data_IF_246842575312
#
_entry.id   IF_246842575312
#
_cell.length_a   1.000
_cell.length_b   1.000
_cell.length_c   1.000
_cell.angle_alpha   90.00
_cell.angle_beta   90.00
_cell.angle_gamma   90.00
#
_symmetry.space_group_name_H-M   'P 1'
#
loop_
_entity.id
_entity.type
_entity.pdbx_description
1 polymer ?
#
# COMPACT_ATOMS: atom_id res chain seq x y z
N UNK A 1 -55.52 71.37 41.74
CA UNK A 1 -55.45 72.06 42.71
C UNK A 1 -53.69 72.77 42.74
N UNK A 2 -53.43 73.85 42.62
CA UNK A 2 -52.38 74.18 43.70
C UNK A 2 -51.25 73.47 43.92
N UNK A 3 -50.40 73.99 43.64
CA UNK A 3 -48.84 75.44 43.96
C UNK A 3 -48.28 74.42 44.60
N UNK A 4 -46.59 74.68 44.51
CA UNK A 4 -45.74 75.80 44.37
C UNK A 4 -44.28 75.67 44.08
N UNK A 5 -43.56 75.57 43.32
CA UNK A 5 -41.98 75.93 43.99
C UNK A 5 -41.64 77.02 44.45
N UNK A 6 -40.74 77.54 45.20
CA UNK A 6 -39.36 77.25 44.64
C UNK A 6 -38.48 77.42 45.67
N UNK A 7 -36.84 77.35 45.17
CA UNK A 7 -35.75 77.99 45.07
C UNK A 7 -34.79 77.91 46.21
N UNK A 8 -33.60 77.93 45.45
CA UNK A 8 -32.06 78.64 45.75
C UNK A 8 -31.14 77.82 47.09
N UNK A 9 -30.03 77.68 46.32
CA UNK A 9 -29.15 77.77 46.36
C UNK A 9 -28.07 78.41 47.68
N UNK A 10 -27.32 76.96 47.94
CA UNK A 10 -26.08 77.66 48.50
C UNK A 10 -24.64 76.72 48.45
N UNK A 11 -24.47 77.29 47.36
CA UNK A 11 -22.72 77.45 47.30
C UNK A 11 -22.00 76.85 48.71
N UNK A 12 -21.20 76.17 48.70
CA UNK A 12 -19.63 76.57 49.62
C UNK A 12 -19.01 74.94 48.87
N UNK A 13 -17.72 75.32 48.48
CA UNK A 13 -16.44 75.12 48.23
C UNK A 13 -16.27 73.89 49.00
N UNK A 14 -15.78 73.23 49.21
CA UNK A 14 -13.97 72.27 49.95
C UNK A 14 -13.78 70.75 49.29
N UNK A 15 -12.37 71.15 48.48
CA UNK A 15 -11.05 70.66 48.63
C UNK A 15 -11.25 68.85 47.92
N UNK A 16 -10.65 68.84 46.88
CA UNK A 16 -10.16 67.37 45.79
C UNK A 16 -9.07 66.72 47.27
N UNK A 17 -9.55 65.63 47.29
CA UNK A 17 -8.97 64.44 47.55
C UNK A 17 -8.43 63.67 46.16
N UNK A 18 -7.59 63.57 45.27
CA UNK A 18 -7.28 62.69 44.89
C UNK A 18 -6.68 61.23 44.96
N UNK A 19 -7.89 60.20 44.98
CA UNK A 19 -7.11 58.71 45.08
C UNK A 19 -7.24 58.34 44.06
N UNK A 20 -5.60 58.30 43.35
CA UNK A 20 -5.50 57.46 42.41
C UNK A 20 -5.76 55.82 42.49
N UNK A 21 -6.59 55.38 42.02
CA UNK A 21 -6.76 53.75 42.01
C UNK A 21 -5.89 53.36 40.40
N UNK A 22 -4.56 52.95 40.84
CA UNK A 22 -3.62 51.99 39.78
C UNK A 22 -4.55 50.76 39.70
N UNK A 23 -5.00 50.59 38.41
CA UNK A 23 -5.69 49.24 38.17
C UNK A 23 -4.49 49.01 37.54
N UNK A 24 -3.64 48.03 38.15
CA UNK A 24 -2.80 46.87 37.69
C UNK A 24 -3.79 46.17 37.25
N UNK A 25 -3.72 46.11 35.34
CA UNK A 25 -3.98 45.24 34.69
C UNK A 25 -2.79 44.53 34.89
N UNK A 26 -2.69 42.72 35.62
CA UNK A 26 -2.24 41.83 35.55
C UNK A 26 -2.86 40.90 33.92
N UNK A 27 -1.75 41.03 32.85
CA UNK A 27 -1.91 40.70 31.64
C UNK A 27 -1.46 39.18 31.77
N UNK A 28 -2.09 38.47 32.12
CA UNK A 28 -1.07 36.83 31.69
C UNK A 28 -1.03 36.63 30.74
N UNK A 29 0.11 36.66 30.37
CA UNK A 29 0.83 36.27 29.46
C UNK A 29 1.17 34.72 29.05
N UNK A 30 -0.10 34.18 28.94
CA UNK A 30 -0.05 32.74 28.25
C UNK A 30 1.57 32.71 27.72
N UNK A 31 2.63 32.55 28.01
CA UNK A 31 3.57 31.61 27.27
C UNK A 31 3.06 30.40 26.71
N UNK A 32 2.96 30.39 25.46
CA UNK A 32 2.85 29.32 24.56
C UNK A 32 4.02 28.88 24.50
N UNK A 33 4.40 27.75 25.41
CA UNK A 33 5.33 26.69 25.42
C UNK A 33 5.31 26.11 23.87
N UNK A 34 5.97 26.74 23.04
CA UNK A 34 6.03 26.67 21.75
C UNK A 34 7.63 25.69 22.00
N UNK A 35 7.20 24.60 22.51
CA UNK A 35 8.28 23.53 22.58
C UNK A 35 8.61 23.46 21.08
N UNK A 36 9.40 23.55 20.48
CA UNK A 36 10.34 23.33 19.40
C UNK A 36 10.67 21.52 19.30
N UNK A 37 9.01 20.97 19.18
CA UNK A 37 9.65 20.05 18.91
C UNK A 37 10.30 19.81 17.53
N UNK A 38 11.16 18.76 17.90
CA UNK A 38 12.21 18.80 16.27
C UNK A 38 11.38 17.81 15.13
N UNK A 39 11.32 18.32 13.88
CA UNK A 39 10.89 17.44 13.10
C UNK A 39 10.81 15.53 13.95
N UNK A 40 9.88 15.31 13.67
CA UNK A 40 10.10 13.54 13.84
C UNK A 40 10.91 12.97 12.95
N UNK A 41 12.28 12.31 13.21
CA UNK A 41 13.40 11.91 12.49
C UNK A 41 12.66 10.82 10.81
N UNK A 42 13.39 11.07 9.57
CA UNK A 42 12.73 10.75 8.61
C UNK A 42 12.39 9.23 8.77
N UNK A 43 11.44 8.53 7.92
CA UNK A 43 10.98 7.22 8.50
C UNK A 43 11.99 6.18 7.22
N UNK A 44 12.81 5.45 7.91
CA UNK A 44 13.27 3.80 7.24
C UNK A 44 12.19 3.42 6.89
N UNK A 45 13.15 2.50 5.76
CA UNK A 45 12.23 1.24 5.67
C UNK A 45 11.69 0.22 7.06
N UNK A 46 11.31 -0.33 7.61
CA UNK A 46 10.97 -1.03 8.67
C UNK A 46 10.40 -0.29 9.49
N UNK A 47 10.52 0.68 9.74
CA UNK A 47 10.12 1.81 10.72
C UNK A 47 8.13 1.49 10.94
N UNK A 48 7.76 1.65 12.34
CA UNK A 48 6.64 1.59 12.48
C UNK A 48 5.82 3.06 12.13
N UNK A 49 4.76 3.37 11.51
CA UNK A 49 3.86 4.33 11.67
C UNK A 49 4.02 5.47 12.82
N UNK A 50 4.29 6.69 12.95
CA UNK A 50 4.28 7.45 13.78
C UNK A 50 2.82 7.60 14.38
N UNK A 51 2.75 7.89 15.81
CA UNK A 51 1.40 7.89 16.35
C UNK A 51 0.68 6.64 16.93
N UNK A 52 1.44 5.33 16.60
CA UNK A 52 0.83 4.26 17.04
C UNK A 52 0.83 4.66 18.74
N UNK A 53 -0.12 3.75 19.68
CA UNK A 53 0.09 3.33 20.92
C UNK A 53 0.86 2.20 21.55
N UNK A 54 1.23 2.34 22.94
CA UNK A 54 2.37 1.54 23.41
C UNK A 54 1.53 -0.03 22.64
N UNK A 55 0.54 -0.39 22.99
CA UNK A 55 -0.24 -1.95 22.50
C UNK A 55 0.09 -1.70 20.67
N UNK A 56 -0.22 -0.85 19.75
CA UNK A 56 -0.39 -0.90 18.46
C UNK A 56 1.64 -1.40 18.31
N UNK A 57 2.08 -0.43 18.68
CA UNK A 57 3.59 -0.55 18.77
C UNK A 57 4.28 -2.07 18.87
N UNK A 58 3.85 -2.21 20.29
CA UNK A 58 4.14 -3.86 20.44
C UNK A 58 3.63 -4.80 19.32
N UNK A 59 2.40 -5.10 19.35
CA UNK A 59 1.95 -5.70 17.86
C UNK A 59 2.64 -5.56 16.70
N UNK A 60 3.32 -4.14 16.63
CA UNK A 60 4.12 -4.05 15.43
C UNK A 60 5.50 -4.74 15.54
N UNK A 61 5.88 -4.69 16.71
CA UNK A 61 7.44 -5.65 17.14
C UNK A 61 6.98 -7.20 17.42
N UNK A 62 6.17 -7.65 17.37
CA UNK A 62 5.63 -9.17 17.17
C UNK A 62 5.59 -9.41 15.87
N UNK A 63 4.86 -8.32 15.05
CA UNK A 63 4.86 -8.54 13.64
C UNK A 63 6.55 -9.08 12.82
N UNK A 64 7.03 -7.61 13.38
CA UNK A 64 8.07 -8.11 12.67
C UNK A 64 9.10 -9.03 13.03
N UNK A 65 8.77 -9.85 14.04
CA UNK A 65 9.69 -10.77 14.37
C UNK A 65 9.26 -11.94 13.65
N UNK A 66 7.65 -12.18 13.39
CA UNK A 66 7.08 -12.66 12.73
C UNK A 66 7.28 -12.84 11.44
N UNK A 67 7.16 -11.73 10.90
CA UNK A 67 7.41 -11.14 9.08
C UNK A 67 8.98 -11.96 9.12
N UNK A 68 9.99 -11.40 10.03
CA UNK A 68 11.63 -11.87 9.79
C UNK A 68 11.62 -13.15 9.88
N UNK A 69 10.83 -13.83 10.39
CA UNK A 69 11.37 -15.84 10.80
C UNK A 69 10.95 -16.48 9.88
N UNK A 70 11.94 -17.38 9.70
CA UNK A 70 12.46 -18.43 8.50
C UNK A 70 11.49 -19.71 8.79
N UNK A 71 10.51 -19.77 8.39
CA UNK A 71 9.75 -21.12 8.46
C UNK A 71 10.83 -22.49 8.39
N UNK A 72 10.42 -23.65 8.85
CA UNK A 72 10.78 -24.63 8.44
C UNK A 72 9.59 -25.89 8.13
N UNK A 73 9.83 -27.52 7.46
CA UNK A 73 8.67 -27.95 7.74
C UNK A 73 7.95 -28.13 8.88
N UNK A 74 8.88 -28.31 10.08
CA UNK A 74 8.23 -28.55 11.05
C UNK A 74 7.55 -27.77 12.03
N UNK A 75 7.88 -26.64 11.17
CA UNK A 75 7.24 -24.92 11.94
C UNK A 75 5.95 -24.74 10.79
N UNK A 76 5.43 -25.71 10.08
CA UNK A 76 4.67 -25.27 8.75
C UNK A 76 5.25 -25.08 7.64
N UNK A 77 6.11 -24.50 6.95
CA UNK A 77 6.59 -24.52 5.71
C UNK A 77 5.92 -25.82 5.11
N UNK A 78 5.40 -25.20 4.01
CA UNK A 78 4.17 -26.47 2.99
C UNK A 78 5.21 -27.17 2.40
N UNK A 79 4.95 -28.16 1.47
CA UNK A 79 5.48 -28.80 0.64
C UNK A 79 6.24 -28.48 -0.44
N UNK A 80 5.28 -27.38 -0.96
CA UNK A 80 5.50 -26.42 -2.22
C UNK A 80 5.51 -24.82 -1.70
N UNK A 81 6.82 -24.28 -1.90
CA UNK A 81 6.70 -23.00 -1.31
C UNK A 81 7.73 -21.93 -2.63
N UNK A 82 8.31 -20.56 -2.37
CA UNK A 82 8.86 -19.80 -3.12
C UNK A 82 9.81 -19.64 -2.49
N UNK A 83 9.53 -19.02 -0.91
CA UNK A 83 10.72 -18.86 0.09
C UNK A 83 10.20 -18.76 1.25
N UNK A 84 11.08 -19.06 2.10
CA UNK A 84 10.86 -19.38 3.76
C UNK A 84 10.48 -18.50 4.50
N UNK A 85 10.33 -17.30 4.31
CA UNK A 85 9.95 -15.98 5.02
C UNK A 85 9.37 -14.77 4.29
N UNK A 86 9.14 -14.04 4.53
CA UNK A 86 8.38 -12.84 3.89
C UNK A 86 9.84 -11.97 3.57
N UNK A 87 10.48 -11.91 4.59
CA UNK A 87 11.52 -10.65 4.51
C UNK A 87 12.79 -11.33 3.12
N UNK A 88 12.65 -12.76 2.90
CA UNK A 88 13.43 -12.94 1.70
C UNK A 88 12.62 -12.21 0.49
N UNK A 89 11.78 -11.81 0.43
CA UNK A 89 11.39 -11.76 -0.25
C UNK A 89 10.68 -9.70 -0.33
N UNK A 90 10.87 -9.12 0.81
CA UNK A 90 10.43 -7.96 1.40
C UNK A 90 11.90 -7.30 2.34
N UNK A 91 12.83 -7.28 1.37
CA UNK A 91 13.75 -6.77 2.38
C UNK A 91 14.54 -5.27 1.74
N UNK A 92 14.44 -5.24 0.56
CA UNK A 92 14.86 -3.81 -0.32
C UNK A 92 14.54 -2.19 0.44
N UNK A 93 15.60 -1.97 1.12
CA UNK A 93 15.46 -0.50 2.03
C UNK A 93 15.13 -0.77 3.64
N UNK A 94 14.69 -2.02 4.02
CA UNK A 94 14.56 -2.97 5.17
C UNK A 94 13.37 -3.61 5.00
N UNK A 95 12.72 -4.17 6.05
CA UNK A 95 11.54 -5.32 6.10
C UNK A 95 10.40 -4.33 5.43
N UNK A 96 9.90 -5.44 5.10
CA UNK A 96 8.19 -4.78 4.06
C UNK A 96 8.84 -4.10 2.47
N UNK A 97 10.22 -4.28 2.38
CA UNK A 97 10.87 -3.77 1.38
C UNK A 97 10.63 -4.34 -0.02
N UNK A 98 10.59 -4.07 -1.12
CA UNK A 98 10.90 -5.05 -2.73
C UNK A 98 11.97 -5.49 -2.58
N UNK A 99 12.05 -6.44 -3.69
CA UNK A 99 13.07 -7.01 -3.72
C UNK A 99 13.14 -7.34 -5.43
N UNK A 100 14.95 -8.15 -6.19
CA UNK A 100 14.58 -8.55 -7.30
C UNK A 100 14.10 -10.09 -7.19
N UNK A 101 13.77 -10.57 -6.42
CA UNK A 101 13.01 -11.83 -6.71
C UNK A 101 11.83 -12.02 -7.17
N UNK A 102 11.50 -12.81 -8.39
CA UNK A 102 10.53 -13.01 -8.94
C UNK A 102 9.56 -14.02 -8.82
N UNK A 103 8.51 -14.02 -8.82
CA UNK A 103 7.87 -15.50 -9.02
C UNK A 103 7.02 -15.43 -10.06
N UNK A 104 6.87 -16.85 -10.59
CA UNK A 104 6.37 -17.08 -12.05
C UNK A 104 4.88 -17.60 -12.04
N UNK A 105 4.46 -16.61 -12.87
CA UNK A 105 2.95 -16.98 -13.21
C UNK A 105 2.74 -17.74 -14.47
N UNK A 106 2.03 -18.51 -14.79
CA UNK A 106 1.72 -19.41 -16.12
C UNK A 106 -0.08 -19.03 -16.12
N UNK A 107 -0.33 -19.46 -17.20
CA UNK A 107 -1.56 -19.92 -17.56
C UNK A 107 -1.97 -19.70 -19.00
N UNK A 108 -2.67 -20.13 -19.66
CA UNK A 108 -3.22 -20.57 -21.03
C UNK A 108 -4.38 -19.19 -21.52
N UNK A 109 -4.16 -18.54 -23.11
CA UNK A 109 -5.16 -18.32 -23.77
C UNK A 109 -5.62 -19.19 -24.29
N UNK A 110 -6.98 -19.51 -24.13
CA UNK A 110 -7.79 -19.98 -25.29
C UNK A 110 -8.02 -19.78 -26.54
N UNK A 111 -8.26 -20.34 -27.53
CA UNK A 111 -8.45 -19.66 -29.42
C UNK A 111 -9.42 -18.77 -29.26
N UNK A 112 -10.37 -18.74 -28.53
CA UNK A 112 -11.66 -17.40 -27.74
C UNK A 112 -11.18 -16.27 -27.34
N UNK A 113 -9.86 -16.35 -26.71
CA UNK A 113 -9.12 -15.46 -26.10
C UNK A 113 -9.44 -14.98 -24.68
N UNK A 114 -9.85 -16.11 -23.75
CA UNK A 114 -10.23 -16.11 -22.56
C UNK A 114 -8.93 -16.93 -22.33
N UNK A 115 -8.87 -16.34 -21.08
CA UNK A 115 -7.48 -16.88 -19.70
C UNK A 115 -8.21 -18.04 -18.94
N UNK A 116 -7.42 -19.33 -19.11
CA UNK A 116 -7.56 -20.50 -18.17
C UNK A 116 -6.48 -20.20 -17.39
N UNK A 117 -6.49 -20.35 -16.25
CA UNK A 117 -5.57 -19.81 -15.31
C UNK A 117 -4.95 -21.84 -14.84
N UNK A 118 -5.13 -22.69 -15.62
CA UNK A 118 -4.99 -23.98 -15.34
C UNK A 118 -5.01 -24.64 -13.90
N UNK A 119 -6.07 -24.22 -12.83
CA UNK A 119 -6.33 -24.68 -11.81
C UNK A 119 -6.08 -26.16 -11.83
N UNK A 120 -6.84 -27.26 -12.73
CA UNK A 120 -6.20 -28.62 -12.62
C UNK A 120 -5.33 -28.98 -12.42
N UNK A 121 -4.62 -28.10 -12.66
CA UNK A 121 -2.79 -28.30 -12.84
C UNK A 121 -1.95 -27.50 -11.94
N UNK A 122 -2.69 -26.68 -10.96
CA UNK A 122 -1.82 -26.21 -9.85
C UNK A 122 -2.37 -24.42 -9.78
N UNK A 123 -3.08 -24.36 -10.54
CA UNK A 123 -3.65 -22.73 -10.98
C UNK A 123 -2.31 -22.26 -11.39
N UNK A 124 -2.73 -20.44 -11.21
CA UNK A 124 -1.70 -19.80 -11.76
C UNK A 124 -0.16 -19.04 -11.46
N UNK A 125 0.28 -20.00 -9.76
CA UNK A 125 1.43 -19.61 -9.73
C UNK A 125 2.26 -21.05 -9.51
N UNK A 126 3.29 -20.48 -9.80
CA UNK A 126 4.31 -21.88 -9.80
C UNK A 126 5.24 -21.39 -8.46
N UNK A 127 5.33 -22.56 -7.79
CA UNK A 127 6.12 -23.10 -6.41
C UNK A 127 7.29 -23.30 -6.84
N UNK A 128 8.30 -22.30 -6.58
CA UNK A 128 9.85 -22.90 -7.18
C UNK A 128 10.60 -24.08 -6.48
N UNK A 129 9.99 -23.80 -5.26
CA UNK A 129 10.94 -25.18 -4.31
C UNK A 129 9.66 -26.34 -3.42
N UNK A 130 10.36 -27.04 -3.14
CA UNK A 130 9.55 -28.03 -2.73
C UNK A 130 10.35 -28.95 -1.77
N UNK A 131 10.22 -29.10 -0.62
CA UNK A 131 10.48 -29.75 0.37
C UNK A 131 10.94 -31.12 -0.04
N UNK A 132 10.71 -32.35 -0.93
CA UNK A 132 11.25 -32.99 -1.87
C UNK A 132 11.36 -32.84 -2.83
N UNK A 133 12.27 -33.58 -3.95
CA UNK A 133 12.15 -33.38 -5.55
C UNK A 133 10.91 -34.09 -6.49
N UNK A 134 10.26 -35.35 -5.55
CA UNK A 134 8.86 -35.81 -6.30
C UNK A 134 7.77 -35.12 -6.24
N UNK A 135 7.97 -33.50 -5.03
CA UNK A 135 7.17 -32.45 -5.18
C UNK A 135 7.42 -31.58 -6.03
N UNK A 136 8.58 -31.13 -6.71
CA UNK A 136 8.70 -30.44 -7.67
C UNK A 136 8.02 -30.12 -8.52
N UNK A 137 7.25 -28.80 -8.65
CA UNK A 137 6.58 -28.85 -9.88
C UNK A 137 6.94 -27.78 -10.96
N UNK A 138 6.52 -27.82 -12.06
CA UNK A 138 6.78 -27.33 -13.00
C UNK A 138 6.09 -26.34 -14.13
N UNK A 139 6.16 -25.81 -14.57
CA UNK A 139 5.25 -24.95 -15.56
C UNK A 139 4.73 -26.23 -16.59
N UNK A 140 3.59 -26.30 -16.58
CA UNK A 140 2.67 -27.39 -17.67
C UNK A 140 2.62 -26.95 -18.91
N UNK A 141 3.05 -28.11 -19.93
CA UNK A 141 3.47 -27.89 -21.29
C UNK A 141 2.04 -27.26 -22.02
N UNK A 142 0.48 -27.42 -21.49
CA UNK A 142 -0.48 -26.63 -21.79
C UNK A 142 -0.39 -25.16 -21.51
N UNK A 143 0.76 -24.70 -20.48
CA UNK A 143 0.66 -23.64 -20.62
C UNK A 143 1.68 -22.84 -21.53
N UNK A 144 0.92 -21.57 -22.49
CA UNK A 144 1.04 -20.73 -23.24
C UNK A 144 1.48 -19.23 -23.24
N UNK A 145 1.04 -19.27 -21.57
CA UNK A 145 1.41 -17.46 -21.01
C UNK A 145 2.30 -17.90 -19.77
N UNK A 146 3.26 -17.48 -19.86
CA UNK A 146 4.12 -17.89 -18.36
C UNK A 146 4.85 -15.98 -18.39
N UNK A 147 4.68 -15.33 -16.98
CA UNK A 147 5.13 -13.76 -16.55
C UNK A 147 5.77 -14.14 -15.34
N UNK A 148 6.34 -13.19 -15.16
CA UNK A 148 7.08 -12.82 -13.71
C UNK A 148 6.53 -11.20 -13.23
N UNK A 149 6.16 -11.86 -11.93
CA UNK A 149 6.42 -10.61 -10.85
C UNK A 149 7.25 -10.04 -9.61
N UNK A 150 8.19 -8.96 -9.44
CA UNK A 150 8.70 -9.17 -8.59
C UNK A 150 7.68 -8.61 -6.86
N UNK A 151 7.72 -9.22 -5.94
CA UNK A 151 7.58 -8.66 -4.98
C UNK A 151 7.33 -7.30 -4.80
N UNK A 152 6.31 -7.07 -4.15
CA UNK A 152 5.89 -5.73 -3.86
C UNK A 152 6.54 -4.97 -3.26
N UNK A 153 6.97 -3.48 -2.66
CA UNK A 153 6.94 -2.90 -1.61
C UNK A 153 5.43 -3.03 -0.53
N UNK A 154 5.81 -2.91 0.38
CA UNK A 154 4.61 -3.38 1.77
C UNK A 154 4.57 -1.88 2.32
N UNK A 155 5.73 -1.31 2.15
CA UNK A 155 5.68 0.23 3.01
C UNK A 155 3.86 1.03 2.99
N UNK A 156 3.59 1.35 4.02
CA UNK A 156 2.71 2.42 4.30
C UNK A 156 1.37 1.47 3.60
N UNK A 157 1.33 -0.05 3.83
CA UNK A 157 0.07 -0.84 3.65
C UNK A 157 -1.17 -0.66 4.65
N UNK A 158 -0.95 -0.45 5.77
CA UNK A 158 -2.04 -0.10 6.36
C UNK A 158 -2.91 1.15 6.02
N UNK A 159 -2.15 2.24 5.30
CA UNK A 159 -2.45 3.64 5.04
C UNK A 159 -3.75 3.05 3.77
N UNK A 160 -3.13 2.21 2.91
CA UNK A 160 -3.86 1.86 1.63
C UNK A 160 -5.22 1.16 1.68
N UNK A 161 -4.65 0.04 2.90
CA UNK A 161 -6.15 -0.36 3.73
C UNK A 161 -7.43 0.32 4.08
N UNK A 162 -6.69 1.64 4.66
CA UNK A 162 -7.73 2.78 5.58
C UNK A 162 -8.19 3.82 4.52
N UNK A 163 -7.65 3.57 2.88
CA UNK A 163 -8.56 3.93 1.94
C UNK A 163 -9.90 3.54 1.96
N UNK A 164 -11.11 4.73 1.97
CA UNK A 164 -12.53 3.88 1.72
C UNK A 164 -12.90 3.05 0.22
N UNK A 165 -13.59 2.32 0.45
CA UNK A 165 -13.92 1.68 -1.09
C UNK A 165 -14.69 2.99 -1.54
N UNK A 166 -15.81 3.74 -1.30
CA UNK A 166 -16.36 5.00 -1.61
C UNK A 166 -15.00 5.59 -2.12
N UNK A 167 -14.01 6.09 -1.74
CA UNK A 167 -13.43 6.88 -2.05
C UNK A 167 -12.75 6.09 -3.77
N UNK A 168 -12.30 4.98 -3.74
CA UNK A 168 -11.94 4.43 -4.89
C UNK A 168 -12.95 4.08 -5.88
N UNK A 169 -14.20 3.74 -5.33
CA UNK A 169 -15.57 3.96 -6.57
C UNK A 169 -15.92 4.95 -6.82
N UNK A 170 -15.28 6.29 -6.28
CA UNK A 170 -15.68 7.41 -6.90
C UNK A 170 -14.65 8.06 -7.98
N UNK A 171 -13.41 7.71 -7.22
CA UNK A 171 -12.25 7.50 -8.54
C UNK A 171 -12.57 7.05 -9.78
N UNK A 172 -12.67 5.95 -9.65
CA UNK A 172 -13.24 4.73 -10.51
C UNK A 172 -14.48 5.72 -11.69
N UNK A 173 -15.20 5.81 -10.75
CA UNK A 173 -16.71 6.98 -11.57
C UNK A 173 -16.10 8.05 -12.32
N UNK A 174 -15.35 8.80 -12.20
CA UNK A 174 -14.67 9.84 -12.54
C UNK A 174 -14.91 10.03 -14.20
N UNK A 175 -16.36 10.69 -14.68
CA UNK A 175 -16.12 10.86 -16.23
C UNK A 175 -15.12 11.77 -17.13
N UNK A 176 -14.52 12.68 -16.63
CA UNK A 176 -14.01 13.18 -17.29
C UNK A 176 -12.21 13.48 -16.94
N UNK A 177 -11.67 11.94 -16.98
CA UNK A 177 -10.33 12.09 -16.84
C UNK A 177 -9.45 12.16 -18.29
N UNK A 178 -8.03 13.23 -18.22
CA UNK A 178 -7.68 13.58 -19.48
C UNK A 178 -7.35 11.99 -20.74
N UNK A 179 -7.46 12.18 -21.81
CA UNK A 179 -6.40 11.71 -23.00
C UNK A 179 -7.44 9.77 -22.71
N UNK A 180 -8.72 9.64 -22.20
CA UNK A 180 -9.26 8.32 -22.58
C UNK A 180 -8.99 7.73 -21.44
N UNK A 181 -8.22 7.76 -20.49
CA UNK A 181 -8.01 7.22 -19.23
C UNK A 181 -8.89 6.94 -18.41
N UNK A 182 -9.77 5.53 -18.20
CA UNK A 182 -11.15 5.50 -17.46
C UNK A 182 -10.77 4.31 -16.54
N UNK A 183 -9.95 3.74 -16.22
CA UNK A 183 -9.01 3.01 -14.76
C UNK A 183 -10.53 2.90 -14.31
N UNK A 184 -10.90 1.38 -13.21
CA UNK A 184 -12.06 0.57 -12.78
C UNK A 184 -11.52 0.06 -11.59
N UNK A 185 -12.52 0.34 -10.38
CA UNK A 185 -12.48 -0.65 -9.12
C UNK A 185 -12.80 -1.53 -9.41
N UNK A 186 -11.60 -2.35 -8.89
CA UNK A 186 -11.51 -4.17 -8.74
C UNK A 186 -12.88 -4.71 -7.89
N UNK A 187 -13.46 -5.20 -8.35
CA UNK A 187 -14.41 -5.48 -7.06
C UNK A 187 -14.61 -6.81 -7.13
N UNK A 188 -13.83 -7.15 -5.38
CA UNK A 188 -13.21 -8.77 -5.33
C UNK A 188 -14.12 -9.10 -4.02
N UNK A 189 -14.69 -10.61 -3.73
CA UNK A 189 -15.21 -11.14 -2.32
C UNK A 189 -13.91 -11.16 -1.45
N UNK A 190 -13.83 -10.33 -0.23
CA UNK A 190 -13.03 -10.62 0.50
C UNK A 190 -12.74 -10.93 1.46
N UNK A 191 -12.12 -12.47 1.58
CA UNK A 191 -12.29 -14.08 2.26
C UNK A 191 -11.72 -13.21 3.49
N UNK A 192 -11.47 -12.29 4.40
CA UNK A 192 -11.88 -11.65 6.05
C UNK A 192 -13.10 -11.92 6.16
N UNK A 193 -13.85 -10.74 4.72
CA UNK A 193 -14.92 -10.25 5.63
C UNK A 193 -16.38 -11.16 4.87
N UNK A 194 -16.05 -12.31 4.24
CA UNK A 194 -16.64 -12.68 2.99
C UNK A 194 -17.75 -11.45 2.24
N UNK A 195 -17.08 -10.11 2.19
CA UNK A 195 -18.30 -9.07 1.45
C UNK A 195 -17.62 -8.80 -0.25
N UNK A 196 -18.52 -8.30 -0.45
CA UNK A 196 -17.89 -7.39 -2.08
C UNK A 196 -17.11 -6.40 -1.47
N UNK A 197 -15.77 -5.83 -1.70
CA UNK A 197 -14.97 -5.08 -1.17
C UNK A 197 -14.32 -4.39 -2.90
N UNK A 198 -13.48 -3.40 -2.51
CA UNK A 198 -13.00 -2.87 -3.59
C UNK A 198 -11.35 -3.51 -3.42
N UNK A 199 -10.68 -4.39 -4.27
CA UNK A 199 -9.43 -4.51 -3.91
C UNK A 199 -8.60 -3.68 -4.29
N UNK A 200 -7.19 -3.66 -3.68
CA UNK A 200 -6.31 -2.86 -3.64
C UNK A 200 -4.90 -3.15 -3.53
N UNK A 201 -4.44 -3.96 -2.71
CA UNK A 201 -3.34 -4.51 -2.37
C UNK A 201 -3.01 -5.77 -3.57
N UNK A 202 -1.57 -5.90 -3.89
CA UNK A 202 -1.36 -7.05 -5.12
C UNK A 202 -1.33 -5.96 -6.39
N UNK A 203 -0.49 -6.37 -7.38
CA UNK A 203 -0.38 -6.11 -8.65
C UNK A 203 -1.50 -6.24 -9.47
N UNK A 204 -2.78 -6.71 -9.50
CA UNK A 204 -3.99 -6.75 -10.08
C UNK A 204 -5.42 -6.86 -8.75
N UNK A 205 -4.88 -5.84 -7.76
CA UNK A 205 -5.16 -5.60 -7.01
C UNK A 205 -6.76 -7.11 -6.68
N UNK A 206 -5.64 -7.83 -5.93
CA UNK A 206 -6.86 -9.09 -5.48
C UNK A 206 -6.57 -9.05 -4.23
N UNK A 207 -6.42 -8.39 -3.29
CA UNK A 207 -7.27 -8.27 -1.89
C UNK A 207 -7.57 -6.79 -1.54
N UNK A 208 -8.55 -6.50 -1.06
CA UNK A 208 -8.91 -5.38 -0.01
C UNK A 208 -8.56 -4.93 1.65
N UNK A 209 -7.91 -6.11 1.87
CA UNK A 209 -7.06 -6.40 3.28
C UNK A 209 -6.16 -6.63 3.62
N UNK A 210 -5.28 -6.09 4.68
CA UNK A 210 -3.90 -6.41 4.86
C UNK A 210 -3.69 -7.90 5.56
N UNK A 211 -4.86 -8.60 6.32
CA UNK A 211 -4.97 -9.55 6.67
C UNK A 211 -5.36 -10.40 5.78
N UNK A 212 -6.10 -10.47 4.70
CA UNK A 212 -6.18 -11.77 3.56
C UNK A 212 -4.85 -11.28 2.38
N UNK A 213 -4.33 -10.37 2.37
CA UNK A 213 -3.16 -10.22 1.53
C UNK A 213 -2.04 -11.72 2.27
N UNK A 214 -1.97 -11.03 3.64
CA UNK A 214 -0.91 -12.10 4.57
C UNK A 214 -1.37 -13.55 4.53
N UNK A 215 -2.30 -14.01 4.41
CA UNK A 215 -2.70 -14.79 4.74
C UNK A 215 -3.01 -15.59 3.38
N UNK A 216 -3.04 -15.08 2.08
CA UNK A 216 -2.63 -15.64 0.86
C UNK A 216 -1.32 -15.49 0.66
N UNK A 217 -0.32 -14.85 0.99
CA UNK A 217 0.96 -14.62 1.00
C UNK A 217 1.85 -16.12 1.93
N UNK A 218 0.93 -16.31 3.10
CA UNK A 218 1.32 -18.08 3.67
C UNK A 218 1.26 -18.26 3.05
N UNK A 219 0.20 -19.16 2.18
CA UNK A 219 -0.15 -20.13 1.77
C UNK A 219 0.54 -20.19 0.52
N UNK A 220 0.45 -19.42 -0.34
CA UNK A 220 1.29 -19.32 -2.03
C UNK A 220 2.80 -19.23 -1.86
N UNK A 221 3.25 -18.27 -1.04
CA UNK A 221 4.59 -17.98 -1.33
C UNK A 221 5.27 -19.53 -0.08
N UNK A 222 5.05 -19.80 1.05
CA UNK A 222 5.13 -20.46 1.73
C UNK A 222 4.75 -21.97 2.20
N UNK A 223 3.36 -22.08 1.71
CA UNK A 223 2.60 -23.35 1.43
C UNK A 223 2.34 -23.47 2.70
N UNK A 224 2.29 -22.34 3.48
CA UNK A 224 1.50 -22.75 5.54
C UNK A 224 -0.46 -22.15 5.10
N UNK A 225 -0.78 -22.81 5.26
CA UNK A 225 -2.53 -22.93 5.42
C UNK A 225 -2.35 -22.58 6.44
N UNK A 226 -3.94 -21.65 6.78
CA UNK A 226 -4.48 -21.01 7.31
C UNK A 226 -6.02 -20.98 7.17
N UNK A 227 -6.72 -20.71 8.08
CA UNK A 227 -8.19 -20.55 8.34
C UNK A 227 -8.80 -19.55 7.07
N UNK A 228 -8.01 -18.56 6.54
CA UNK A 228 -8.68 -18.23 5.08
C UNK A 228 -8.61 -19.06 3.79
N UNK A 229 -7.03 -20.06 3.91
CA UNK A 229 -6.70 -20.93 2.83
C UNK A 229 -6.69 -21.81 3.34
N UNK A 230 -7.40 -22.62 3.69
CA UNK A 230 -6.84 -24.00 4.11
C UNK A 230 -6.92 -25.50 3.54
N UNK A 231 -6.62 -25.26 2.37
CA UNK A 231 -6.41 -25.99 1.40
C UNK A 231 -4.95 -26.19 0.74
N UNK A 232 -4.20 -27.02 1.05
CA UNK A 232 -2.79 -27.29 0.68
C UNK A 232 -2.61 -26.91 -0.42
N UNK A 233 -1.53 -26.53 -1.46
CA UNK A 233 -0.75 -26.24 -2.53
C UNK A 233 -0.74 -27.96 -3.09
N UNK A 234 -1.05 -28.71 -4.31
CA UNK A 234 -1.00 -29.82 -5.00
C UNK A 234 0.26 -29.37 -6.04
N UNK A 235 1.12 -30.14 -6.02
CA UNK A 235 2.16 -30.24 -6.97
C UNK A 235 1.62 -30.58 -8.55
N UNK A 236 1.54 -29.58 -9.07
CA UNK A 236 0.77 -29.67 -10.49
C UNK A 236 -0.64 -30.03 -10.91
N UNK A 237 -0.94 -29.69 -9.41
CA UNK A 237 -2.66 -30.19 -9.37
C UNK A 237 -2.60 -32.02 -8.78
N UNK A 238 -2.12 -32.28 -8.76
CA UNK A 238 -1.59 -34.35 -7.45
C UNK A 238 -1.93 -34.08 -6.64
N UNK A 239 -2.99 -33.96 -5.76
CA UNK A 239 -3.38 -34.50 -4.25
C UNK A 239 -2.79 -35.28 -3.84
N UNK A 240 -2.72 -36.39 -4.58
CA UNK A 240 -2.42 -38.00 -4.41
C UNK A 240 -1.19 -37.94 -3.92
N UNK A 241 0.26 -36.95 -4.25
CA UNK A 241 0.74 -36.51 -3.92
C UNK A 241 1.14 -36.22 -1.98
N UNK A 242 0.41 -35.59 -1.96
CA UNK A 242 0.02 -34.62 -0.59
C UNK A 242 -0.41 -36.04 0.44
N UNK A 243 -0.37 -37.05 0.36
CA UNK A 243 -0.74 -37.98 1.28
C UNK A 243 -0.12 -38.55 2.25
N UNK A 244 1.28 -38.54 1.79
CA UNK A 244 2.41 -38.55 2.31
C UNK A 244 3.00 -37.51 3.56
N UNK A 245 2.68 -36.24 3.51
CA UNK A 245 2.81 -34.71 3.70
C UNK A 245 1.69 -33.99 4.72
N UNK A 246 1.57 -34.68 4.94
CA UNK A 246 0.13 -34.06 6.10
C UNK A 246 0.70 -33.70 7.27
N UNK A 247 1.34 -32.12 7.31
CA UNK A 247 1.68 -31.51 8.43
C UNK A 247 0.72 -31.38 9.66
N UNK A 248 -0.38 -31.67 9.34
CA UNK A 248 -1.25 -32.05 10.23
C UNK A 248 -2.21 -31.16 11.11
N UNK A 249 -1.79 -29.48 11.36
CA UNK A 249 -2.36 -28.36 11.93
C UNK A 249 -1.84 -27.38 11.24
N UNK A 250 -2.58 -26.41 10.81
CA UNK A 250 -2.45 -24.96 10.62
C UNK A 250 -1.86 -24.27 11.84
N UNK A 251 -0.84 -24.08 11.36
CA UNK A 251 0.31 -23.82 12.68
C UNK A 251 0.17 -22.36 13.27
N UNK A 252 -0.26 -21.70 11.87
CA UNK A 252 -0.22 -20.19 11.79
C UNK A 252 -1.46 -19.02 11.89
N UNK A 253 -2.44 -20.83 12.59
CA UNK A 253 -3.58 -20.09 13.52
C UNK A 253 -3.85 -20.63 14.90
N UNK A 254 -2.76 -21.01 15.53
CA UNK A 254 -2.24 -21.10 16.63
C UNK A 254 -2.37 -20.06 17.54
N UNK A 255 -3.17 -19.51 18.57
CA UNK A 255 -2.88 -18.73 18.88
C UNK A 255 -2.14 -18.32 20.19
N UNK A 256 -1.27 -17.19 20.55
CA UNK A 256 -0.02 -17.15 21.24
C UNK A 256 -1.01 -16.21 22.33
N UNK A 257 -1.37 -17.30 23.84
CA UNK A 257 -1.83 -16.86 25.24
C UNK A 257 -1.65 -15.47 25.45
N UNK A 258 -0.34 -15.32 25.04
CA UNK A 258 0.21 -14.05 25.63
C UNK A 258 -0.17 -13.03 25.04
N UNK A 259 -0.88 -13.09 23.76
CA UNK A 259 -0.83 -11.96 22.52
C UNK A 259 -2.74 -11.71 22.13
N UNK A 260 -2.86 -13.31 22.16
CA UNK A 260 -4.28 -13.87 21.70
C UNK A 260 -4.45 -13.36 20.27
N UNK A 261 -3.70 -13.50 19.81
CA UNK A 261 -2.92 -13.47 18.23
C UNK A 261 -2.48 -14.70 17.57
N UNK A 262 -2.81 -15.19 16.33
CA UNK A 262 -2.14 -16.00 15.47
C UNK A 262 -0.73 -14.89 14.70
N UNK A 263 -0.19 -16.45 14.40
CA UNK A 263 1.00 -15.64 13.39
C UNK A 263 0.78 -14.93 12.19
N UNK A 264 -0.39 -15.29 11.53
CA UNK A 264 -1.32 -14.72 10.51
C UNK A 264 -1.40 -13.46 10.70
N UNK A 265 -1.72 -13.15 11.93
CA UNK A 265 -2.35 -11.85 12.58
C UNK A 265 -1.12 -10.59 12.77
N UNK A 266 -0.22 -11.29 13.70
CA UNK A 266 0.86 -10.58 13.85
C UNK A 266 1.52 -10.48 12.65
N UNK A 267 2.02 -10.81 11.53
CA UNK A 267 2.17 -10.84 9.96
C UNK A 267 1.21 -9.31 9.55
N UNK A 268 0.22 -9.94 9.69
CA UNK A 268 -0.49 -8.57 9.26
C UNK A 268 -0.52 -7.46 9.76
N UNK A 269 -0.06 -7.24 11.41
CA UNK A 269 -0.26 -6.50 12.39
C UNK A 269 0.98 -5.65 11.40
N UNK A 270 1.85 -6.04 11.37
CA UNK A 270 3.42 -5.37 11.06
C UNK A 270 3.27 -4.88 9.94
N UNK A 271 2.24 -5.42 8.47
CA UNK A 271 2.18 -4.56 7.68
C UNK A 271 1.27 -3.53 7.46
N UNK A 272 0.44 -3.85 8.45
CA UNK A 272 -0.76 -2.82 8.87
C UNK A 272 -0.20 -1.32 9.23
N UNK A 273 1.21 -1.82 10.18
CA UNK A 273 1.84 -0.55 11.28
C UNK A 273 2.95 -0.08 10.68
N UNK A 274 3.48 -0.70 9.44
CA UNK A 274 4.83 -0.28 8.82
C UNK A 274 4.45 0.93 7.87
N UNK A 275 5.07 2.15 8.67
CA UNK A 275 5.17 3.30 7.71
C UNK A 275 5.85 3.50 5.94
N UNK A 276 5.37 4.16 5.44
CA UNK A 276 6.07 4.76 4.22
C UNK A 276 7.21 5.59 4.64
N UNK A 277 8.01 5.21 3.47
CA UNK A 277 9.24 5.96 3.77
C UNK A 277 8.89 7.03 3.22
N UNK A 278 10.04 8.42 4.29
CA UNK A 278 9.70 9.42 4.08
C UNK A 278 10.18 10.18 2.93
N UNK A 279 9.83 11.06 1.92
CA UNK A 279 9.89 11.87 1.39
C UNK A 279 11.10 12.84 1.47
N UNK A 280 12.55 12.36 0.61
CA UNK A 280 13.50 13.72 0.66
C UNK A 280 12.66 15.12 0.28
N UNK A 281 13.20 16.12 0.93
CA UNK A 281 12.61 17.53 0.50
C UNK A 281 13.28 17.97 -0.93
N UNK A 282 12.26 18.16 -2.08
CA UNK A 282 12.21 18.84 -3.19
C UNK A 282 13.10 20.02 -3.46
N UNK A 283 14.21 19.68 -4.01
CA UNK A 283 14.97 20.75 -5.13
C UNK A 283 14.22 21.47 -5.76
N UNK A 284 14.95 22.96 -6.45
CA UNK A 284 14.17 23.55 -7.55
C UNK A 284 13.67 22.54 -8.69
N UNK A 285 14.52 22.23 -9.78
CA UNK A 285 14.13 20.63 -10.37
C UNK A 285 13.25 20.11 -10.12
N UNK A 286 13.76 19.39 -9.01
CA UNK A 286 12.14 18.55 -8.54
C UNK A 286 10.87 19.10 -8.88
N UNK A 287 10.86 20.30 -7.87
CA UNK A 287 9.51 21.00 -7.91
C UNK A 287 8.77 21.35 -9.35
N UNK A 288 9.69 21.90 -10.22
CA UNK A 288 9.67 21.81 -11.67
C UNK A 288 8.98 20.80 -12.30
N UNK A 289 9.44 19.90 -11.68
CA UNK A 289 9.28 18.03 -12.18
C UNK A 289 8.10 17.89 -11.91
N UNK A 290 7.39 18.08 -10.96
CA UNK A 290 6.29 18.11 -10.34
C UNK A 290 4.93 18.56 -11.40
N UNK A 291 4.87 20.18 -11.84
CA UNK A 291 4.83 20.42 -12.72
C UNK A 291 4.65 19.80 -14.01
N UNK A 292 5.42 19.08 -14.82
CA UNK A 292 6.22 18.67 -15.99
C UNK A 292 5.24 16.93 -15.77
N UNK A 293 5.56 16.74 -14.75
CA UNK A 293 4.59 15.15 -14.25
C UNK A 293 3.14 15.75 -14.23
N UNK A 294 2.43 15.94 -13.95
CA UNK A 294 1.23 16.74 -14.43
C UNK A 294 0.60 17.46 -15.69
N UNK A 295 1.74 18.05 -16.02
CA UNK A 295 1.28 18.62 -17.79
C UNK A 295 1.26 16.88 -18.95
N UNK A 296 2.07 15.93 -18.75
CA UNK A 296 2.55 15.16 -19.30
C UNK A 296 1.65 14.17 -19.12
N UNK A 297 0.61 14.06 -18.35
CA UNK A 297 -0.81 13.61 -17.77
C UNK A 297 -0.65 12.02 -17.23
N UNK A 298 0.84 12.15 -16.04
CA UNK A 298 1.10 11.13 -15.27
C UNK A 298 0.19 11.01 -14.00
N UNK A 299 -0.66 12.06 -13.73
CA UNK A 299 -1.68 12.23 -12.65
C UNK A 299 -2.62 11.39 -12.83
N UNK A 300 -3.45 11.44 -13.94
CA UNK A 300 -4.26 10.93 -14.24
C UNK A 300 -4.46 9.17 -13.89
N UNK A 301 -3.69 8.78 -13.37
CA UNK A 301 -3.09 7.66 -12.71
C UNK A 301 -2.42 7.60 -11.38
N UNK A 302 -1.64 7.97 -11.78
CA UNK A 302 -0.73 8.23 -10.82
C UNK A 302 -1.66 9.41 -9.79
N UNK A 303 -2.24 9.48 -9.04
CA UNK A 303 -3.26 10.39 -8.13
C UNK A 303 -2.02 10.66 -6.68
N UNK A 304 -1.99 12.05 -6.74
CA UNK A 304 -0.78 12.48 -5.82
C UNK A 304 -0.88 11.82 -4.66
N UNK A 305 -2.67 12.09 -4.15
CA UNK A 305 -2.77 12.10 -2.74
C UNK A 305 -4.43 11.31 -2.81
N UNK A 306 -4.56 10.60 -1.79
CA UNK A 306 -5.87 10.10 -1.31
C UNK A 306 -6.03 10.26 -0.22
N UNK A 307 -7.20 9.82 0.91
CA UNK A 307 -7.22 10.58 2.11
C UNK A 307 -7.61 8.73 2.72
N UNK A 308 -7.16 8.10 4.06
CA UNK A 308 -7.77 7.24 4.64
C UNK A 308 -9.52 7.55 4.98
N UNK A 309 -10.24 6.62 4.96
CA UNK A 309 -11.50 7.09 5.62
C UNK A 309 -11.36 6.85 7.33
N UNK A 310 -12.35 7.15 7.65
CA UNK A 310 -12.38 6.67 9.45
C UNK A 310 -12.24 5.30 10.15
N UNK A 311 -10.64 5.55 10.56
CA UNK A 311 -10.30 4.56 11.61
C UNK A 311 -10.15 4.50 13.01
N UNK A 312 -10.77 3.28 13.68
CA UNK A 312 -10.12 3.13 15.23
C UNK A 312 -9.13 3.54 15.45
N UNK A 313 -8.29 3.47 14.90
CA UNK A 313 -6.17 3.41 15.04
C UNK A 313 -6.31 4.89 14.77
N UNK A 314 -5.69 5.57 15.09
CA UNK A 314 -5.80 7.49 15.01
C UNK A 314 -4.47 7.52 14.36
N UNK A 315 -3.42 6.78 14.28
CA UNK A 315 -2.62 6.72 12.86
C UNK A 315 -3.27 6.35 11.63
N UNK A 316 -4.26 6.12 11.60
CA UNK A 316 -5.12 5.64 10.17
C UNK A 316 -6.22 6.23 10.06
N UNK A 317 -6.65 6.93 10.96
CA UNK A 317 -7.95 8.10 10.94
C UNK A 317 -7.79 9.47 9.81
N UNK A 318 -8.23 9.26 8.86
CA UNK A 318 -8.87 10.61 7.90
C UNK A 318 -7.20 11.10 7.71
N UNK A 319 -6.61 10.28 7.19
CA UNK A 319 -4.67 10.76 7.20
C UNK A 319 -4.34 10.81 4.98
N UNK A 320 -3.66 11.84 5.08
CA UNK A 320 -4.12 12.07 3.75
C UNK A 320 -2.68 11.16 3.62
N UNK A 321 -2.53 10.60 1.94
CA UNK A 321 -1.93 9.27 1.53
C UNK A 321 -1.39 9.94 0.79
N UNK A 322 -0.06 10.56 0.58
CA UNK A 322 0.79 10.65 -0.62
C UNK A 322 1.18 9.55 -1.49
N UNK A 323 0.58 8.56 -1.93
CA UNK A 323 1.07 7.48 -2.30
C UNK A 323 1.50 7.45 -4.09
N UNK A 324 0.90 8.37 -4.64
CA UNK A 324 0.78 8.69 -5.92
C UNK A 324 0.37 7.53 -7.21
N UNK A 325 -0.97 7.02 -6.39
CA UNK A 325 -1.88 6.43 -6.93
C UNK A 325 -3.06 6.56 -7.35
N UNK A 326 -4.13 6.00 -8.14
CA UNK A 326 -5.44 5.98 -8.01
C UNK A 326 -6.10 4.55 -7.30
N UNK A 327 -5.16 3.70 -7.49
CA UNK A 327 -5.45 2.23 -7.00
C UNK A 327 -6.38 1.02 -7.89
N UNK A 328 -6.57 2.21 -9.12
CA UNK A 328 -7.55 1.33 -9.64
C UNK A 328 -6.76 0.40 -11.12
N UNK A 329 -7.28 -0.57 -11.54
CA UNK A 329 -6.94 -1.18 -12.35
C UNK A 329 -7.46 -0.37 -13.90
N UNK A 330 -5.85 -0.57 -14.68
CA UNK A 330 -5.77 -0.04 -16.18
C UNK A 330 -5.65 -0.50 -17.07
N UNK A 331 -6.16 -0.52 -18.36
CA UNK A 331 -5.75 -1.73 -19.64
C UNK A 331 -4.23 -0.69 -20.07
N UNK A 332 -3.26 -1.52 -19.87
CA UNK A 332 -1.73 -1.48 -20.01
C UNK A 332 -1.32 -1.64 -21.56
N UNK A 333 -1.78 -2.23 -22.39
CA UNK A 333 -1.73 -2.85 -23.45
C UNK A 333 -0.78 -4.27 -23.34
N UNK A 334 0.50 -3.75 -24.15
CA UNK A 334 1.47 -4.47 -24.18
C UNK A 334 2.46 -4.88 -23.08
N UNK A 335 1.65 -3.54 -21.59
CA UNK A 335 2.55 -3.89 -20.78
C UNK A 335 1.87 -5.06 -19.60
N UNK A 336 0.83 -5.13 -20.22
CA UNK A 336 0.26 -6.33 -18.99
C UNK A 336 0.70 -7.31 -19.48
N UNK A 337 0.68 -8.78 -18.25
CA UNK A 337 1.04 -9.79 -18.02
C UNK A 337 0.95 -11.47 -18.95
N UNK A 338 -0.30 -10.55 -19.23
CA UNK A 338 -1.12 -12.08 -19.72
C UNK A 338 -1.59 -12.74 -18.96
N UNK A 339 -1.85 -12.46 -17.71
CA UNK A 339 -2.27 -13.11 -15.98
C UNK A 339 -3.40 -12.46 -16.09
N UNK A 340 -5.11 -13.35 -16.47
CA UNK A 340 -6.19 -12.88 -15.85
C UNK A 340 -6.28 -13.16 -14.02
N UNK A 341 -6.16 -12.43 -12.79
CA UNK A 341 -6.59 -12.98 -11.74
C UNK A 341 -7.34 -11.97 -11.23
N UNK A 342 -8.67 -12.96 -10.40
CA UNK A 342 -9.48 -12.19 -9.35
C UNK A 342 -10.32 -11.52 -10.59
N UNK A 343 -10.59 -10.12 -10.22
CA UNK A 343 -11.44 -9.29 -11.33
C UNK A 343 -10.83 -9.16 -12.13
N UNK A 344 -9.28 -8.57 -12.55
CA UNK A 344 -8.41 -7.97 -13.32
C UNK A 344 -8.34 -8.99 -14.36
N UNK A 345 -8.47 -8.31 -15.57
CA UNK A 345 -7.71 -9.02 -17.03
C UNK A 345 -6.76 -8.94 -17.24
N UNK A 346 -6.19 -9.86 -18.51
CA UNK A 346 -5.04 -10.57 -19.06
C UNK A 346 -3.97 -8.86 -19.47
N UNK A 347 -4.49 -7.77 -19.78
CA UNK A 347 -3.68 -6.92 -20.07
C UNK A 347 -4.00 -5.69 -18.78
N UNK A 348 -4.97 -5.65 -17.64
CA UNK A 348 -5.43 -5.06 -16.60
C UNK A 348 -4.15 -5.19 -15.55
N UNK A 349 -3.64 -3.85 -14.77
CA UNK A 349 -2.40 -3.76 -13.85
C UNK A 349 -2.96 -2.54 -13.05
N UNK A 350 -3.11 -3.02 -11.65
CA UNK A 350 -2.93 -1.90 -10.80
C UNK A 350 -2.09 -0.71 -11.08
N UNK A 351 -2.63 0.34 -10.72
CA UNK A 351 -1.62 1.75 -10.37
C UNK A 351 -0.70 1.47 -9.77
N UNK A 352 0.65 1.32 -9.49
CA UNK A 352 1.57 0.82 -8.77
C UNK A 352 1.51 1.97 -7.72
N UNK A 353 1.73 2.69 -6.39
CA UNK A 353 2.25 3.41 -5.68
C UNK A 353 3.87 4.09 -5.88
N UNK A 354 3.80 4.95 -6.14
CA UNK A 354 5.53 5.61 -6.34
C UNK A 354 5.96 6.15 -5.27
N UNK A 355 4.97 5.84 -3.69
CA UNK A 355 6.24 6.54 -2.82
C UNK A 355 7.11 4.99 -2.77
N UNK A 356 8.17 5.70 -2.41
CA UNK A 356 9.17 4.73 -2.16
C UNK A 356 10.28 4.03 -3.50
N UNK A 357 9.58 4.92 -4.35
CA UNK A 357 10.00 4.32 -6.25
C UNK A 357 11.76 4.30 -5.81
N UNK A 358 12.06 5.36 -5.36
CA UNK A 358 13.59 5.65 -5.39
C UNK A 358 14.47 4.56 -4.77
N UNK A 359 13.95 4.10 -4.24
CA UNK A 359 14.67 2.51 -3.41
C UNK A 359 14.90 0.89 -4.33
N UNK A 360 13.99 1.30 -5.47
CA UNK A 360 13.45 0.37 -5.85
C UNK A 360 14.71 -0.12 -6.98
N UNK A 361 15.36 -1.08 -7.34
CA UNK A 361 16.83 -1.64 -7.98
C UNK A 361 15.52 -1.74 -9.80
N UNK A 362 14.67 -1.80 -9.71
CA UNK A 362 13.70 -2.84 -11.07
C UNK A 362 12.41 -2.20 -10.64
N UNK A 363 12.39 -1.86 -11.86
CA UNK A 363 10.31 -0.78 -12.21
C UNK A 363 9.53 -2.24 -12.88
N UNK A 364 8.37 -1.40 -12.56
CA UNK A 364 7.19 -2.48 -13.65
C UNK A 364 7.48 -3.27 -13.03
N UNK A 365 6.22 -4.57 -12.92
CA UNK A 365 5.10 -5.77 -12.53
C UNK A 365 6.21 -6.54 -12.63
N UNK A 366 7.12 -7.15 -13.56
CA UNK A 366 8.47 -7.82 -14.09
C UNK A 366 9.67 -7.39 -13.34
N UNK A 367 9.96 -6.06 -12.80
CA UNK A 367 10.74 -5.80 -12.99
C UNK A 367 12.00 -5.45 -14.37
N UNK A 368 11.56 -5.54 -14.97
CA UNK A 368 12.01 -5.48 -16.49
C UNK A 368 12.72 -4.33 -16.80
N UNK A 369 12.91 -3.07 -16.18
CA UNK A 369 12.53 -1.57 -16.24
C UNK A 369 13.83 -1.51 -15.17
N UNK A 370 15.07 -0.75 -15.14
CA UNK A 370 16.14 -0.36 -14.62
C UNK A 370 16.19 0.88 -14.08
N UNK A 371 15.39 2.16 -14.75
CA UNK A 371 15.40 3.12 -14.51
C UNK A 371 13.80 3.47 -15.01
N UNK A 372 13.71 4.48 -14.18
CA UNK A 372 12.45 5.41 -14.73
C UNK A 372 11.92 6.12 -16.04
N UNK A 373 12.93 6.05 -16.88
CA UNK A 373 12.79 6.35 -18.27
C UNK A 373 12.73 4.77 -18.97
N UNK A 374 13.01 4.17 -18.53
CA UNK A 374 12.63 2.70 -19.50
C UNK A 374 11.18 2.12 -18.48
N UNK A 375 10.62 2.24 -17.56
CA UNK A 375 9.58 2.29 -17.17
C UNK A 375 8.43 3.29 -17.52
N UNK A 376 8.82 4.27 -18.05
CA UNK A 376 7.73 5.60 -18.22
C UNK A 376 7.45 4.76 -19.74
N UNK A 377 9.00 4.21 -20.69
CA UNK A 377 8.83 3.62 -21.83
C UNK A 377 7.80 2.83 -22.35
N UNK A 378 7.98 1.74 -20.96
CA UNK A 378 7.30 0.73 -20.85
C UNK A 378 5.66 0.83 -21.33
N UNK A 379 5.70 1.61 -20.47
CA UNK A 379 3.58 2.48 -20.75
C UNK A 379 2.93 2.22 -21.99
N UNK A 380 1.73 1.45 -22.11
CA UNK A 380 0.95 1.42 -22.69
C UNK A 380 -0.40 1.64 -22.43
N UNK A 381 -1.54 1.26 -23.56
CA UNK A 381 -2.65 1.09 -23.35
C UNK A 381 -3.18 2.33 -22.90
N UNK A 382 -4.05 2.69 -21.85
CA UNK A 382 -4.16 4.23 -21.51
C UNK A 382 -3.29 4.55 -20.78
N UNK A 383 -2.01 4.37 -20.52
CA UNK A 383 -0.94 5.59 -20.45
C UNK A 383 -0.42 5.85 -21.77
N UNK A 384 -0.19 5.20 -22.54
CA UNK A 384 -0.05 5.62 -24.15
C UNK A 384 0.49 6.99 -24.27
N UNK A 385 -0.67 7.73 -24.13
CA UNK A 385 -0.59 9.22 -24.74
C UNK A 385 0.42 10.37 -23.52
N UNK A 386 0.45 9.43 -22.12
CA UNK A 386 1.58 10.34 -21.10
C UNK A 386 2.96 9.99 -21.58
N UNK A 387 2.98 8.44 -21.91
CA UNK A 387 4.44 7.83 -22.09
C UNK A 387 4.97 9.11 -23.63
N UNK A 388 4.08 8.92 -24.73
CA UNK A 388 4.24 9.83 -25.98
C UNK A 388 4.57 11.24 -25.58
N UNK A 389 3.86 11.87 -24.76
CA UNK A 389 4.42 13.04 -24.05
C UNK A 389 5.55 13.17 -23.60
N UNK A 390 6.26 12.40 -23.02
CA UNK A 390 7.42 12.43 -22.45
C UNK A 390 8.40 12.08 -23.14
N UNK A 391 8.66 11.33 -24.17
CA UNK A 391 9.13 11.55 -25.11
C UNK A 391 9.54 12.24 -26.03
N UNK A 392 8.61 13.31 -26.27
CA UNK A 392 8.65 14.16 -27.05
C UNK A 392 8.86 16.03 -25.80
N UNK A 393 9.39 15.67 -24.84
CA UNK A 393 9.74 16.64 -23.99
C UNK A 393 11.16 17.07 -24.11
N UNK A 394 11.35 18.41 -24.17
CA UNK A 394 12.67 19.13 -24.15
C UNK A 394 13.56 18.22 -23.32
N UNK A 395 15.21 18.06 -23.34
CA UNK A 395 15.61 17.51 -22.65
C UNK A 395 15.81 18.23 -20.96
N UNK A 396 15.61 19.54 -20.84
CA UNK A 396 15.40 19.94 -19.56
C UNK A 396 14.41 19.76 -18.86
N UNK A 397 13.32 19.67 -19.29
CA UNK A 397 11.76 19.39 -18.99
C UNK A 397 11.89 17.36 -18.32
N UNK A 398 12.47 17.05 -19.19
CA UNK A 398 12.72 15.80 -19.33
C UNK A 398 13.63 15.28 -17.77
N UNK A 399 14.43 16.27 -17.84
CA UNK A 399 15.18 15.74 -16.28
C UNK A 399 14.55 15.75 -15.11
N UNK A 400 14.11 17.76 -14.69
CA UNK A 400 13.14 17.98 -14.16
C UNK A 400 11.98 16.93 -13.52
N UNK A 401 11.44 16.22 -14.68
CA UNK A 401 10.68 15.34 -14.42
C UNK A 401 11.08 13.95 -13.55
N UNK A 402 12.61 13.43 -13.49
CA UNK A 402 13.23 12.14 -13.79
C UNK A 402 13.86 12.62 -12.01
N UNK A 403 13.84 13.69 -11.78
CA UNK A 403 14.53 14.46 -10.81
C UNK A 403 13.39 14.45 -10.02
N UNK A 404 12.06 14.74 -9.68
CA UNK A 404 11.03 14.76 -9.07
C UNK A 404 10.84 13.21 -8.92
N UNK A 405 10.59 12.50 -9.88
CA UNK A 405 10.11 10.98 -9.28
C UNK A 405 11.38 10.41 -8.53
N UNK A 406 12.69 10.71 -8.42
CA UNK A 406 13.59 10.08 -7.24
C UNK A 406 13.32 10.68 -6.06
N UNK A 407 12.33 11.89 -6.00
CA UNK A 407 12.08 11.99 -5.01
C UNK A 407 10.85 11.43 -4.34
N UNK A 408 10.57 10.67 -4.80
CA UNK A 408 9.28 9.45 -4.49
C UNK A 408 9.55 7.69 -3.89
#
# INVERSE_FOLDING_TARGET
>A
MNNKKPSRQHLLVRALVATSIVAASVAFLHSRDVSSQMPPPPQRGGDPLPGLTAPQLQAFIDGLEEFTNAETPEGGLGPLFNQTSCVACHSAAGPGGSSAVTVTRFGRTLPDGRFDPLDRLGGSLLQKFAITPELQELVPPEANVVAQRVATPLFGLGLIEAISDATLLEAAARKNKPDGVRGRAAMIVDVETGNKRVGRLGWKAQHASVLAFAADAYKNEMGVTNRFFPIENAPNGKRELLAHFNIGTDVEDVVDPATGLADVDKAANFMRYLAPLSRPAMNASARAGEAVFEQTGCSACHTPVLQTGRSVVAALDRKPVPLYSDLLLHDMGSLGDGIAQEAAGTREMKTAPLWGMRTRTNLLHDGRAPTATMAIQAHDGEARISRDRFNRLPPPQRQQLLDFLRTL
#
